data_IF_958641349065
#
_entry.id   IF_958641349065
#
_cell.length_a   1.000
_cell.length_b   1.000
_cell.length_c   1.000
_cell.angle_alpha   90.00
_cell.angle_beta   90.00
_cell.angle_gamma   90.00
#
_symmetry.space_group_name_H-M   'P 1'
#
loop_
_entity.id
_entity.type
_entity.pdbx_description
1 polymer ?
#
# COMPACT_ATOMS: atom_id res chain seq x y z
N UNK A 1 45.79 21.64 -32.34
CA UNK A 1 44.95 22.03 -31.30
C UNK A 1 43.51 22.02 -31.60
N UNK A 2 42.93 20.58 -30.45
CA UNK A 2 42.20 19.68 -31.15
C UNK A 2 41.34 20.63 -30.04
N UNK A 3 40.05 21.59 -30.48
CA UNK A 3 39.59 22.29 -30.02
C UNK A 3 38.11 21.27 -29.22
N UNK A 4 38.54 21.54 -27.95
CA UNK A 4 37.41 21.10 -26.76
C UNK A 4 35.50 21.29 -27.34
N UNK A 5 35.24 19.66 -27.98
CA UNK A 5 34.23 19.81 -27.70
C UNK A 5 33.29 19.54 -26.53
N UNK A 6 32.42 20.60 -26.50
CA UNK A 6 32.18 20.76 -25.41
C UNK A 6 30.43 20.35 -26.02
N UNK A 7 30.25 19.67 -25.45
CA UNK A 7 28.94 18.99 -25.22
C UNK A 7 27.87 19.13 -24.65
N UNK A 8 27.36 20.20 -24.90
CA UNK A 8 26.05 21.23 -25.06
C UNK A 8 24.85 20.20 -24.50
N UNK A 9 24.80 18.88 -24.34
CA UNK A 9 24.00 18.32 -24.26
C UNK A 9 23.81 18.19 -22.52
N UNK A 10 24.50 18.31 -21.97
CA UNK A 10 25.22 18.34 -20.42
C UNK A 10 24.44 19.76 -20.03
N UNK A 11 23.88 20.76 -20.46
CA UNK A 11 23.50 22.61 -20.76
C UNK A 11 22.29 22.53 -21.21
N UNK A 12 21.67 21.53 -21.97
CA UNK A 12 19.87 21.49 -22.05
C UNK A 12 19.28 21.50 -21.01
N UNK A 13 19.17 22.51 -20.20
CA UNK A 13 18.53 22.51 -19.22
C UNK A 13 17.22 21.92 -19.22
N UNK A 14 16.09 21.68 -18.22
CA UNK A 14 14.84 21.01 -17.95
C UNK A 14 14.21 21.80 -18.40
N UNK A 15 13.08 21.14 -19.21
CA UNK A 15 12.12 21.47 -20.10
C UNK A 15 11.57 22.78 -19.15
N UNK A 16 11.64 24.42 -19.68
CA UNK A 16 10.58 25.43 -18.30
C UNK A 16 9.23 25.55 -19.03
N UNK A 17 8.89 24.96 -20.15
CA UNK A 17 7.76 25.03 -20.82
C UNK A 17 6.50 24.10 -20.38
N UNK A 18 5.53 24.26 -20.26
CA UNK A 18 4.39 23.45 -20.04
C UNK A 18 3.92 22.80 -21.22
N UNK A 19 3.86 21.04 -20.98
CA UNK A 19 3.73 20.06 -22.36
C UNK A 19 2.27 20.66 -23.14
N UNK A 20 2.12 20.77 -24.14
CA UNK A 20 1.35 20.87 -24.96
C UNK A 20 -0.09 19.64 -24.76
N UNK A 21 -0.97 20.30 -25.30
CA UNK A 21 -2.48 19.16 -25.22
C UNK A 21 -1.82 17.87 -25.89
N UNK A 22 -1.55 18.02 -26.77
CA UNK A 22 -1.45 17.22 -27.77
C UNK A 22 -0.42 16.24 -27.08
N UNK A 23 0.63 16.63 -27.21
CA UNK A 23 1.83 15.58 -25.64
C UNK A 23 1.06 15.28 -24.61
N UNK A 24 0.14 15.78 -24.03
CA UNK A 24 -0.44 15.02 -23.35
C UNK A 24 -1.30 13.99 -23.51
N UNK A 25 -2.08 13.89 -24.53
CA UNK A 25 -3.08 13.56 -25.07
C UNK A 25 -1.96 11.83 -25.45
N UNK A 26 -0.85 12.30 -26.03
CA UNK A 26 0.00 10.97 -26.34
C UNK A 26 0.60 10.47 -24.74
N UNK A 27 1.04 11.42 -23.73
CA UNK A 27 1.61 10.05 -23.22
C UNK A 27 0.48 9.14 -22.48
N UNK A 28 -1.26 9.98 -22.38
CA UNK A 28 -2.00 9.24 -21.97
C UNK A 28 -2.51 8.12 -22.69
N UNK A 29 -1.99 8.01 -24.21
CA UNK A 29 -2.27 6.87 -24.81
C UNK A 29 -1.31 5.64 -24.66
N UNK A 30 -0.25 6.12 -24.16
CA UNK A 30 1.13 5.64 -23.50
C UNK A 30 0.99 5.03 -22.63
N UNK A 31 0.08 5.10 -21.70
CA UNK A 31 -0.40 4.90 -19.99
C UNK A 31 0.56 5.69 -19.15
N UNK A 32 1.65 6.90 -19.46
CA UNK A 32 2.30 7.52 -18.93
C UNK A 32 1.65 8.95 -18.05
N UNK A 33 1.07 9.14 -16.81
CA UNK A 33 0.57 9.68 -15.91
C UNK A 33 0.83 10.17 -14.88
N UNK A 34 1.03 11.17 -14.16
CA UNK A 34 1.29 11.46 -12.93
C UNK A 34 0.18 11.00 -12.11
N UNK A 35 0.88 9.80 -11.04
CA UNK A 35 0.23 9.26 -9.99
C UNK A 35 1.34 9.06 -8.98
N UNK A 36 0.97 9.54 -7.72
CA UNK A 36 1.35 9.46 -6.55
C UNK A 36 1.04 7.95 -5.81
N UNK A 37 1.93 6.57 -5.90
CA UNK A 37 1.61 5.94 -5.45
C UNK A 37 1.29 5.28 -4.04
N UNK A 38 1.84 6.87 -3.02
CA UNK A 38 1.47 6.61 -2.04
C UNK A 38 0.28 7.24 -1.35
N UNK A 39 -0.26 7.90 -2.47
CA UNK A 39 -1.74 8.43 -2.23
C UNK A 39 -2.75 7.57 -2.28
N UNK A 40 -2.29 6.19 -2.84
CA UNK A 40 -3.00 4.98 -2.76
C UNK A 40 -2.88 4.40 -1.79
N UNK A 41 -1.67 4.26 -1.15
CA UNK A 41 -1.79 3.58 -0.15
C UNK A 41 -2.29 3.95 0.94
N UNK A 42 -2.61 5.23 1.30
CA UNK A 42 -2.82 6.10 2.15
C UNK A 42 -4.10 6.10 2.09
N UNK A 43 -4.90 6.25 0.85
CA UNK A 43 -6.53 5.73 0.79
C UNK A 43 -7.06 4.22 0.91
N UNK A 44 -5.96 3.56 0.40
CA UNK A 44 -6.31 1.73 1.05
C UNK A 44 -6.46 1.78 2.22
N UNK A 45 -4.81 2.07 3.80
CA UNK A 45 -4.81 2.15 4.38
C UNK A 45 -5.68 2.75 5.50
N UNK A 46 -6.46 3.48 5.14
CA UNK A 46 -7.36 4.20 5.58
C UNK A 46 -8.83 3.44 5.38
N UNK A 47 -9.15 2.96 4.26
CA UNK A 47 -10.40 2.37 4.29
C UNK A 47 -10.40 0.96 4.91
N UNK A 48 -9.62 0.71 4.80
CA UNK A 48 -8.99 -0.67 6.14
C UNK A 48 -8.94 -0.35 7.56
N UNK A 49 -8.14 0.25 7.64
CA UNK A 49 -8.52 0.58 8.89
C UNK A 49 -10.06 1.18 9.94
N UNK A 50 -10.41 2.09 9.14
CA UNK A 50 -12.05 2.32 9.05
C UNK A 50 -12.85 0.90 9.03
N UNK A 51 -12.88 0.33 7.94
CA UNK A 51 -13.17 -0.97 8.46
C UNK A 51 -13.35 -1.89 9.49
N UNK A 52 -12.06 -2.07 9.95
CA UNK A 52 -11.48 -2.82 10.93
C UNK A 52 -11.84 -1.74 12.51
N UNK A 53 -12.37 -0.25 12.71
CA UNK A 53 -12.63 -0.09 13.61
C UNK A 53 -14.32 -0.35 13.51
N UNK A 54 -14.99 -0.09 12.76
CA UNK A 54 -16.10 -0.33 12.66
C UNK A 54 -17.21 -2.07 12.85
N UNK A 55 -16.00 -3.01 11.84
CA UNK A 55 -16.19 -4.32 11.77
C UNK A 55 -15.08 -5.23 12.66
N UNK A 56 -14.24 -4.40 13.38
CA UNK A 56 -13.29 -5.64 13.79
C UNK A 56 -14.27 -6.09 15.30
N UNK A 57 -14.97 -5.80 15.62
CA UNK A 57 -15.75 -6.62 17.04
C UNK A 57 -16.31 -7.85 16.34
N UNK A 58 -17.35 -7.72 14.60
CA UNK A 58 -17.86 -8.56 14.51
C UNK A 58 -17.08 -9.86 14.03
N UNK A 59 -15.51 -9.44 13.37
CA UNK A 59 -14.84 -9.97 12.98
C UNK A 59 -14.30 -10.86 13.96
N UNK A 60 -13.73 -10.61 15.20
CA UNK A 60 -13.64 -11.22 16.41
C UNK A 60 -14.34 -12.06 16.79
N UNK A 61 -15.94 -11.77 17.21
CA UNK A 61 -16.54 -12.42 17.14
C UNK A 61 -16.47 -13.83 16.31
N UNK A 62 -16.30 -13.95 15.37
CA UNK A 62 -16.89 -14.84 14.33
C UNK A 62 -15.50 -15.57 14.61
N UNK A 63 -13.88 -15.34 14.80
CA UNK A 63 -13.30 -15.80 14.69
C UNK A 63 -13.45 -16.66 15.75
N UNK A 64 -13.27 -16.11 17.09
CA UNK A 64 -13.96 -16.62 18.34
C UNK A 64 -15.18 -17.95 18.21
N UNK A 65 -16.01 -17.85 17.54
CA UNK A 65 -17.01 -18.55 16.96
C UNK A 65 -16.24 -19.99 16.44
N UNK A 66 -15.29 -19.81 15.48
CA UNK A 66 -14.52 -20.93 15.12
C UNK A 66 -13.75 -21.50 15.63
N UNK A 67 -13.07 -20.59 16.61
CA UNK A 67 -12.31 -21.56 17.88
C UNK A 67 -13.35 -22.33 18.77
N UNK A 68 -13.85 -21.99 18.80
CA UNK A 68 -15.60 -22.34 19.70
C UNK A 68 -16.03 -24.09 18.99
N UNK A 69 -16.01 -23.81 17.42
CA UNK A 69 -16.68 -24.65 16.81
C UNK A 69 -15.68 -25.82 16.51
N UNK A 70 -13.97 -25.53 16.40
CA UNK A 70 -12.85 -26.30 15.97
C UNK A 70 -12.91 -27.06 17.42
N UNK A 71 -12.47 -26.81 18.59
CA UNK A 71 -12.76 -27.33 19.61
C UNK A 71 -13.90 -28.39 20.70
N UNK A 72 -15.07 -27.67 20.13
CA UNK A 72 -16.06 -28.58 20.52
C UNK A 72 -16.47 -29.85 19.33
N UNK A 73 -16.43 -29.70 18.37
CA UNK A 73 -17.22 -30.27 17.00
C UNK A 73 -15.80 -30.90 16.62
N UNK A 74 -14.75 -30.62 15.98
CA UNK A 74 -13.90 -30.96 15.38
C UNK A 74 -12.92 -32.47 16.27
N UNK A 75 -12.78 -31.85 17.41
CA UNK A 75 -11.71 -32.26 18.17
C UNK A 75 -12.26 -33.81 18.45
N UNK A 76 -13.62 -34.04 18.82
CA UNK A 76 -14.31 -35.22 18.82
C UNK A 76 -14.59 -36.25 17.75
N UNK A 77 -14.37 -35.89 16.33
CA UNK A 77 -15.08 -36.31 15.37
C UNK A 77 -13.96 -36.99 15.22
N UNK A 78 -14.06 -38.41 14.56
CA UNK A 78 -13.47 -39.61 13.72
C UNK A 78 -12.27 -38.98 13.01
N UNK A 79 -11.00 -38.95 12.69
CA UNK A 79 -10.20 -38.98 11.71
C UNK A 79 -10.69 -39.94 10.63
N UNK A 80 -11.55 -39.59 9.70
CA UNK A 80 -11.67 -40.31 8.50
C UNK A 80 -11.81 -39.15 7.23
N UNK A 81 -11.32 -39.61 6.06
CA UNK A 81 -11.17 -38.58 5.04
C UNK A 81 -12.34 -37.63 4.56
N UNK A 82 -13.54 -38.34 4.70
CA UNK A 82 -14.82 -37.62 4.49
C UNK A 82 -15.19 -36.29 5.71
N UNK A 83 -14.52 -36.55 6.71
CA UNK A 83 -14.44 -35.47 8.01
C UNK A 83 -13.79 -34.67 7.77
N UNK A 84 -12.66 -35.12 6.93
CA UNK A 84 -10.73 -34.15 6.44
C UNK A 84 -11.62 -33.15 5.67
N UNK A 85 -12.49 -33.49 4.61
CA UNK A 85 -12.68 -33.01 3.52
C UNK A 85 -13.46 -31.79 3.84
N UNK A 86 -14.95 -32.16 4.32
CA UNK A 86 -15.90 -31.37 5.34
C UNK A 86 -15.23 -30.52 6.35
N UNK A 87 -14.06 -30.82 7.08
CA UNK A 87 -13.40 -29.78 8.14
C UNK A 87 -13.17 -28.41 6.76
N UNK A 88 -12.40 -29.25 5.89
CA UNK A 88 -11.13 -28.13 5.00
C UNK A 88 -11.80 -27.04 4.53
N UNK A 89 -13.62 -27.74 3.76
CA UNK A 89 -14.43 -26.81 3.05
C UNK A 89 -15.18 -25.95 4.20
N UNK A 90 -15.18 -25.81 5.38
CA UNK A 90 -15.46 -25.34 6.40
C UNK A 90 -14.93 -24.25 6.95
N UNK A 91 -13.70 -24.85 7.15
CA UNK A 91 -12.86 -23.77 7.70
C UNK A 91 -12.20 -22.87 6.13
N UNK A 92 -12.27 -23.13 4.80
CA UNK A 92 -11.90 -22.13 3.83
C UNK A 92 -12.97 -21.34 3.67
N UNK A 93 -14.09 -21.45 3.86
CA UNK A 93 -15.23 -20.35 3.97
C UNK A 93 -15.21 -19.74 4.97
N UNK A 94 -14.72 -20.12 6.06
CA UNK A 94 -14.80 -19.11 7.52
C UNK A 94 -13.97 -18.16 7.17
N UNK A 95 -12.39 -18.81 6.57
CA UNK A 95 -11.21 -17.42 5.93
C UNK A 95 -11.73 -16.60 4.96
N UNK A 96 -12.99 -17.27 3.60
CA UNK A 96 -13.21 -16.54 2.81
C UNK A 96 -14.01 -15.29 3.54
N UNK A 97 -14.93 -15.59 4.42
CA UNK A 97 -15.97 -14.92 4.90
C UNK A 97 -15.13 -14.08 6.08
N UNK A 98 -13.84 -14.47 6.71
CA UNK A 98 -13.14 -13.29 7.31
C UNK A 98 -12.15 -12.44 6.43
N UNK A 99 -11.65 -13.04 5.73
CA UNK A 99 -10.58 -12.07 4.98
C UNK A 99 -11.29 -10.99 3.74
N UNK A 100 -12.29 -11.90 2.87
CA UNK A 100 -13.19 -11.40 2.06
C UNK A 100 -13.30 -9.68 2.08
N UNK A 101 -14.30 -9.64 3.27
CA UNK A 101 -14.56 -7.99 3.19
C UNK A 101 -13.46 -7.44 3.46
N UNK A 102 -12.29 -7.33 4.03
CA UNK A 102 -11.21 -6.66 4.37
C UNK A 102 -10.72 -6.70 2.93
N UNK A 103 -10.20 -7.60 2.11
CA UNK A 103 -9.61 -7.67 0.99
C UNK A 103 -10.95 -6.71 -0.19
N UNK A 104 -11.91 -7.08 -0.32
CA UNK A 104 -12.94 -6.51 -0.88
C UNK A 104 -12.92 -4.96 -0.63
N UNK A 105 -12.92 -4.41 0.73
CA UNK A 105 -12.89 -2.88 1.13
C UNK A 105 -11.46 -2.43 0.32
N UNK A 106 -9.98 -2.94 0.48
CA UNK A 106 -8.80 -2.98 0.17
C UNK A 106 -8.64 -2.90 -1.73
N UNK A 107 -9.41 -3.51 -2.30
CA UNK A 107 -9.62 -3.48 -4.09
C UNK A 107 -10.23 -2.19 -3.88
N UNK A 108 -11.70 -1.79 -3.60
CA UNK A 108 -12.83 -1.03 -4.09
C UNK A 108 -12.03 0.12 -3.77
N UNK A 109 -11.21 0.51 -2.29
CA UNK A 109 -10.30 1.46 -2.38
C UNK A 109 -9.33 1.92 -2.97
N UNK A 110 -8.09 0.88 -3.08
CA UNK A 110 -7.53 0.68 -4.52
C UNK A 110 -7.92 1.43 -5.96
N UNK A 111 -8.79 1.00 -6.75
CA UNK A 111 -9.34 0.90 -7.80
C UNK A 111 -9.72 2.68 -7.52
N UNK A 112 -10.86 3.08 -6.33
CA UNK A 112 -11.29 4.38 -6.29
C UNK A 112 -9.75 5.28 -5.99
N UNK A 113 -8.99 5.16 -5.84
CA UNK A 113 -7.54 6.06 -5.50
C UNK A 113 -7.32 6.02 -6.90
N UNK A 114 -6.77 5.28 -7.70
CA UNK A 114 -6.35 4.76 -8.71
C UNK A 114 -7.22 6.05 -9.58
N UNK A 115 -8.13 5.64 -9.63
CA UNK A 115 -9.32 6.31 -10.12
C UNK A 115 -9.74 7.76 -9.96
N UNK A 116 -9.69 8.44 -8.74
CA UNK A 116 -9.19 9.87 -8.41
C UNK A 116 -7.93 10.82 -8.90
N UNK A 117 -7.53 10.13 -8.99
CA UNK A 117 -5.68 10.56 -9.25
C UNK A 117 -5.47 10.90 -11.20
N UNK A 118 -6.09 9.52 -11.48
CA UNK A 118 -5.97 9.42 -12.93
C UNK A 118 -7.45 9.68 -13.73
N UNK A 119 -8.31 9.31 -13.35
CA UNK A 119 -9.33 9.35 -14.40
C UNK A 119 -9.58 7.61 -15.12
N UNK A 120 -10.57 8.03 -16.19
CA UNK A 120 -10.84 6.99 -16.83
C UNK A 120 -9.70 6.73 -17.75
N UNK A 121 -8.68 5.44 -18.49
CA UNK A 121 -7.86 5.65 -18.91
C UNK A 121 -7.91 4.59 -19.72
N UNK A 122 -7.78 4.44 -20.84
CA UNK A 122 -7.57 3.43 -22.24
C UNK A 122 -6.49 3.30 -22.76
N UNK A 123 -5.54 3.26 -22.43
CA UNK A 123 -4.24 2.93 -22.84
C UNK A 123 -3.67 1.37 -23.35
N UNK A 124 -3.97 1.01 -24.83
CA UNK A 124 -3.52 -0.23 -25.13
C UNK A 124 -2.22 -0.51 -25.81
N UNK A 125 -1.95 0.44 -25.98
CA UNK A 125 -0.17 0.82 -26.31
C UNK A 125 0.57 0.65 -25.50
N UNK A 126 0.41 0.87 -23.69
CA UNK A 126 1.01 0.33 -22.27
C UNK A 126 1.14 -1.20 -22.43
N UNK A 127 -0.09 -2.23 -23.03
CA UNK A 127 0.12 -3.59 -22.81
C UNK A 127 1.01 -3.82 -24.01
N UNK A 128 0.81 -3.48 -25.29
CA UNK A 128 2.05 -3.93 -26.22
C UNK A 128 3.35 -4.40 -25.59
N UNK A 129 4.30 -5.59 -25.94
CA UNK A 129 5.49 -6.01 -25.41
C UNK A 129 6.76 -4.88 -26.45
N UNK A 130 7.32 -4.10 -25.41
CA UNK A 130 8.12 -3.38 -25.88
C UNK A 130 9.64 -3.90 -25.61
N UNK A 131 10.41 -4.61 -26.58
CA UNK A 131 11.59 -5.54 -26.59
C UNK A 131 12.76 -4.46 -25.92
N UNK A 132 12.75 -3.30 -26.25
CA UNK A 132 13.48 -1.93 -25.12
C UNK A 132 13.11 -2.24 -23.97
N UNK A 133 11.96 -2.26 -23.13
CA UNK A 133 11.85 -2.63 -22.17
C UNK A 133 12.54 -3.69 -21.29
N UNK A 134 13.10 -5.02 -22.15
CA UNK A 134 13.51 -6.37 -21.93
C UNK A 134 15.26 -6.15 -21.62
N UNK A 135 15.49 -5.22 -22.46
CA UNK A 135 17.07 -5.08 -22.39
C UNK A 135 18.04 -4.89 -21.09
N UNK A 136 18.47 -5.83 -20.47
CA UNK A 136 19.20 -6.20 -19.18
C UNK A 136 20.19 -4.71 -18.74
N UNK A 137 20.54 -4.17 -19.84
CA UNK A 137 21.82 -3.13 -19.76
C UNK A 137 21.13 -1.79 -19.25
N UNK A 138 20.06 -1.65 -20.45
CA UNK A 138 18.79 -0.31 -19.70
C UNK A 138 18.12 -0.58 -18.42
N UNK A 139 18.08 -1.94 -17.88
CA UNK A 139 17.42 -2.39 -16.59
C UNK A 139 18.19 -1.94 -15.61
N UNK A 140 19.50 -2.77 -15.83
CA UNK A 140 20.67 -2.01 -14.63
C UNK A 140 20.70 -1.02 -14.71
N UNK A 141 21.18 0.07 -16.17
CA UNK A 141 21.45 1.49 -15.87
C UNK A 141 20.30 2.13 -14.48
N UNK A 142 18.46 1.68 -14.92
CA UNK A 142 17.63 1.93 -14.08
C UNK A 142 17.75 1.75 -12.62
N UNK A 143 18.33 0.38 -12.08
CA UNK A 143 18.32 0.28 -11.03
C UNK A 143 19.62 0.79 -10.38
N UNK A 144 21.04 1.18 -11.31
CA UNK A 144 21.90 1.65 -10.35
C UNK A 144 21.64 3.04 -10.74
N UNK A 145 20.86 4.28 -10.72
CA UNK A 145 20.35 5.58 -11.52
C UNK A 145 20.62 6.22 -10.11
N UNK A 146 21.15 7.76 -10.33
CA UNK A 146 20.81 8.23 -9.13
C UNK A 146 19.40 8.40 -8.84
N UNK A 147 17.84 8.57 -9.82
CA UNK A 147 16.62 8.59 -9.37
C UNK A 147 16.73 7.29 -8.49
N UNK A 148 17.11 6.22 -8.83
CA UNK A 148 16.95 4.98 -7.67
C UNK A 148 17.98 5.11 -6.24
N UNK A 149 18.91 5.54 -6.22
CA UNK A 149 19.11 6.33 -4.59
C UNK A 149 18.21 7.70 -3.94
N UNK A 150 18.50 8.23 -4.96
CA UNK A 150 17.01 9.13 -4.54
C UNK A 150 15.89 8.81 -3.65
N UNK A 151 15.07 7.52 -4.90
CA UNK A 151 14.23 6.95 -4.12
C UNK A 151 13.96 6.26 -3.34
N UNK A 152 15.25 5.27 -3.22
CA UNK A 152 15.85 4.78 -2.06
C UNK A 152 15.98 5.65 -0.62
N UNK A 153 16.71 6.48 -0.87
CA UNK A 153 16.60 7.32 0.74
C UNK A 153 15.06 7.88 0.74
N UNK A 154 14.44 8.03 0.27
CA UNK A 154 12.90 8.87 0.46
C UNK A 154 12.14 7.24 0.71
N UNK A 155 12.38 6.51 0.52
CA UNK A 155 11.29 5.45 1.33
C UNK A 155 12.06 4.93 2.55
N UNK A 156 13.47 5.19 2.86
CA UNK A 156 13.74 5.09 4.07
C UNK A 156 13.59 5.72 5.24
N UNK A 157 13.38 7.34 4.74
CA UNK A 157 12.93 8.02 5.50
C UNK A 157 11.55 8.10 5.58
N UNK A 158 10.88 7.23 5.08
CA UNK A 158 9.15 7.03 4.78
C UNK A 158 8.84 5.79 5.85
N UNK A 159 10.16 5.07 5.92
CA UNK A 159 10.15 4.01 7.01
C UNK A 159 10.35 4.13 8.31
N UNK A 160 11.12 5.00 8.61
CA UNK A 160 11.51 5.59 9.89
C UNK A 160 10.55 6.09 10.53
N UNK A 161 10.36 6.96 9.42
CA UNK A 161 8.94 7.91 10.18
C UNK A 161 7.88 7.02 10.17
N UNK A 162 7.26 6.18 10.07
CA UNK A 162 6.61 5.01 10.60
C UNK A 162 7.33 4.77 11.60
N UNK A 163 8.24 3.90 11.93
CA UNK A 163 8.89 3.50 13.35
C UNK A 163 9.05 4.66 14.39
N UNK A 164 8.95 5.64 14.20
CA UNK A 164 8.98 6.69 15.02
C UNK A 164 7.42 6.99 15.67
N UNK A 165 6.26 6.86 14.42
CA UNK A 165 4.84 7.12 14.76
C UNK A 165 4.62 6.04 15.48
N UNK A 166 5.15 4.23 15.79
CA UNK A 166 4.93 3.17 16.06
C UNK A 166 6.00 3.38 17.52
N UNK A 167 7.05 3.77 17.56
CA UNK A 167 7.53 4.01 18.79
C UNK A 167 6.55 5.19 19.90
N UNK A 168 6.41 6.15 19.10
CA UNK A 168 5.92 7.69 19.96
C UNK A 168 4.35 6.73 20.91
N UNK A 169 3.93 5.82 20.01
CA UNK A 169 2.60 5.26 20.40
C UNK A 169 3.02 4.35 21.50
N UNK A 170 3.52 3.77 21.45
CA UNK A 170 3.76 2.55 22.03
C UNK A 170 4.53 2.65 23.40
N UNK A 171 5.32 4.44 23.11
CA UNK A 171 5.79 4.60 24.48
C UNK A 171 5.06 5.57 25.11
N UNK A 172 4.19 6.28 24.81
CA UNK A 172 2.95 6.64 25.17
C UNK A 172 2.16 5.89 26.12
N UNK A 173 1.94 5.08 25.64
CA UNK A 173 1.01 3.72 26.40
C UNK A 173 1.61 2.55 26.90
N UNK A 174 2.65 3.24 27.20
CA UNK A 174 4.06 2.12 27.79
C UNK A 174 3.09 1.44 28.92
N UNK A 175 2.62 1.80 29.79
CA UNK A 175 1.58 1.19 31.18
C UNK A 175 0.68 0.55 30.35
N UNK A 176 0.07 1.05 29.40
CA UNK A 176 -1.17 0.24 29.42
C UNK A 176 -0.57 -1.15 28.21
N UNK A 177 0.72 -1.04 28.05
CA UNK A 177 1.48 -1.94 27.39
C UNK A 177 1.96 -2.98 28.38
N UNK A 178 2.51 -2.91 28.90
CA UNK A 178 3.35 -3.74 30.45
C UNK A 178 1.75 -4.35 30.90
N UNK A 179 1.17 -3.64 31.38
CA UNK A 179 -0.21 -4.63 32.38
C UNK A 179 -1.13 -5.33 31.34
N UNK A 180 -0.23 -5.85 30.02
CA UNK A 180 -0.94 -6.75 28.86
C UNK A 180 -0.67 -7.70 29.61
N UNK A 181 0.19 -8.53 30.42
CA UNK A 181 0.28 -9.96 30.72
C UNK A 181 -0.64 -10.22 31.97
N UNK A 182 -0.82 -8.72 32.51
CA UNK A 182 -2.22 -9.22 33.60
C UNK A 182 -3.93 -9.02 33.26
N UNK A 183 -3.68 -8.60 31.95
CA UNK A 183 -5.08 -8.68 31.42
C UNK A 183 -5.71 -9.58 30.83
N UNK A 184 -7.29 -10.08 30.99
CA UNK A 184 -7.74 -11.42 30.44
C UNK A 184 -7.59 -11.26 28.70
N UNK A 185 -7.36 -12.16 28.52
CA UNK A 185 -7.29 -12.37 27.28
C UNK A 185 -8.26 -11.62 26.07
N UNK A 186 -9.55 -11.34 26.64
CA UNK A 186 -10.26 -10.01 26.03
C UNK A 186 -9.82 -8.96 26.05
N UNK A 187 -9.73 -9.01 27.43
CA UNK A 187 -9.28 -7.36 27.40
C UNK A 187 -7.78 -6.79 26.40
N UNK A 188 -6.79 -8.01 26.63
CA UNK A 188 -5.39 -7.97 26.22
C UNK A 188 -5.76 -7.65 24.45
N UNK A 189 -6.54 -8.44 23.93
CA UNK A 189 -6.89 -8.24 22.92
C UNK A 189 -7.74 -6.83 22.12
N UNK A 190 -8.42 -6.69 23.01
CA UNK A 190 -8.93 -5.21 22.53
C UNK A 190 -7.67 -3.94 22.65
N UNK A 191 -7.01 -4.12 23.66
CA UNK A 191 -6.17 -3.16 23.89
C UNK A 191 -4.73 -3.06 22.92
N UNK A 192 -4.65 -3.88 22.13
CA UNK A 192 -3.38 -4.52 21.24
C UNK A 192 -4.45 -3.92 19.93
N UNK A 193 -5.64 -4.07 19.77
CA UNK A 193 -6.75 -3.92 18.54
C UNK A 193 -6.38 -2.02 18.38
N UNK A 194 -7.18 -2.04 19.65
CA UNK A 194 -7.15 0.01 19.97
C UNK A 194 -5.46 0.49 19.51
N UNK A 195 -4.48 -0.17 19.82
CA UNK A 195 -3.29 0.32 19.73
C UNK A 195 -2.87 0.04 18.40
N UNK A 196 -3.37 -0.72 17.57
CA UNK A 196 -2.98 -1.07 16.40
C UNK A 196 -3.93 0.42 15.45
N UNK A 197 -5.45 0.21 15.96
CA UNK A 197 -5.57 1.60 15.20
C UNK A 197 -5.72 2.30 15.42
N UNK A 198 -4.80 3.11 16.05
CA UNK A 198 -4.23 4.38 16.67
C UNK A 198 -2.98 4.37 15.59
N UNK A 199 -1.49 3.71 15.81
CA UNK A 199 -0.34 3.78 14.59
C UNK A 199 -1.26 3.48 13.52
N UNK A 200 -1.98 2.95 12.95
CA UNK A 200 -2.52 2.59 11.64
C UNK A 200 -2.79 4.24 11.29
N UNK A 201 -3.65 5.01 11.87
CA UNK A 201 -4.47 5.96 11.74
C UNK A 201 -3.58 7.23 11.90
N UNK A 202 -2.45 7.19 12.99
CA UNK A 202 -1.46 8.14 12.98
C UNK A 202 -0.73 7.93 11.71
N UNK A 203 -0.37 6.93 10.95
CA UNK A 203 0.55 6.39 9.92
C UNK A 203 -0.28 6.57 8.61
N UNK A 204 -1.46 7.04 8.88
CA UNK A 204 -2.46 7.36 7.59
C UNK A 204 -2.25 8.93 7.52
N UNK A 205 -2.32 9.73 8.92
CA UNK A 205 -2.38 10.87 8.55
C UNK A 205 -0.79 11.63 8.20
N UNK A 206 0.20 10.79 8.27
CA UNK A 206 1.51 11.73 7.59
C UNK A 206 1.71 10.88 6.77
N UNK A 207 1.87 9.40 5.90
CA UNK A 207 1.67 9.23 4.38
C UNK A 207 0.57 10.11 3.36
N UNK A 208 -0.63 10.35 4.27
CA UNK A 208 -1.62 11.58 3.51
C UNK A 208 -0.57 12.92 3.06
N UNK A 209 0.14 13.50 4.19
CA UNK A 209 0.87 14.57 4.13
C UNK A 209 1.71 14.45 3.37
N UNK A 210 2.77 13.76 3.84
CA UNK A 210 4.34 13.07 2.75
C UNK A 210 3.94 12.67 1.21
N UNK A 211 2.38 12.29 1.07
CA UNK A 211 1.92 12.18 -0.84
C UNK A 211 1.41 12.83 -1.16
N UNK A 212 0.68 14.17 -0.81
CA UNK A 212 0.22 15.31 -0.77
C UNK A 212 1.63 16.00 -1.44
N UNK A 213 2.62 16.25 -0.98
CA UNK A 213 3.64 17.40 -1.41
C UNK A 213 4.69 16.38 -2.38
N UNK A 214 4.53 14.96 -2.27
CA UNK A 214 5.16 14.17 -3.72
C UNK A 214 3.95 14.04 -4.99
N UNK A 215 2.95 14.22 -4.48
CA UNK A 215 2.41 14.34 -5.78
C UNK A 215 2.57 15.67 -7.04
N UNK A 216 2.02 16.53 -5.17
CA UNK A 216 2.22 17.89 -6.49
C UNK A 216 3.59 18.44 -6.84
N UNK A 217 4.69 17.83 -6.34
CA UNK A 217 5.66 17.97 -7.27
C UNK A 217 6.26 16.89 -8.58
N UNK A 218 5.34 15.41 -8.43
CA UNK A 218 5.25 14.49 -9.63
C UNK A 218 4.48 15.12 -10.60
N UNK A 219 3.43 16.42 -10.28
CA UNK A 219 2.47 16.71 -11.36
C UNK A 219 2.93 17.95 -11.68
N UNK A 220 4.06 18.91 -11.01
CA UNK A 220 4.45 20.17 -11.69
C UNK A 220 5.53 19.34 -12.42
N UNK A 221 6.43 17.85 -12.53
CA UNK A 221 7.33 17.66 -13.09
C UNK A 221 6.69 17.30 -14.39
N UNK A 222 6.01 16.93 -14.04
CA UNK A 222 4.68 16.00 -15.88
C UNK A 222 4.29 17.61 -16.27
N UNK A 223 3.97 18.81 -15.65
CA UNK A 223 3.67 19.47 -16.57
C UNK A 223 4.44 20.09 -17.64
N UNK A 224 6.33 20.38 -16.78
CA UNK A 224 7.38 20.77 -17.08
C UNK A 224 7.81 20.01 -18.38
N UNK A 225 7.45 18.48 -18.26
CA UNK A 225 8.14 16.97 -18.96
C UNK A 225 7.17 16.71 -20.12
#
# INVERSE_FOLDING_TARGET
MNFLSLDLQFFAGEKTEKATPKKKQDARKKGQVAKSQDVNTAIVLLSVFLFLMFFGKTMTERLIGVLRHSLQNYLFMDLTEKNIELILIEILSELVLFLGPVMMVALIAGVAANYMQVGFMFAPEAIQMKLEKINPISGFKRIFSMRAIVEMLKSILKISFIGVIAFSVLWSRMDEVLLLADKSVGAALATIAGLTLQMGLFTFFKVIFLSLLDYLYQKYDFEKG
#
